data_IF_346100579462
#
_entry.id   IF_346100579462
#
_cell.length_a   1.000
_cell.length_b   1.000
_cell.length_c   1.000
_cell.angle_alpha   90.00
_cell.angle_beta   90.00
_cell.angle_gamma   90.00
#
_symmetry.space_group_name_H-M   'P 1'
#
loop_
_entity.id
_entity.type
_entity.pdbx_description
1 polymer ?
#
# COMPACT_ATOMS: atom_id res chain seq x y z
N UNK A 1 -16.65 10.93 -14.44
CA UNK A 1 -14.98 10.74 -14.64
C UNK A 1 -15.50 8.81 -15.31
N UNK A 2 -14.83 9.03 -16.39
CA UNK A 2 -15.18 7.61 -17.48
C UNK A 2 -14.00 6.87 -17.66
N UNK A 3 -13.83 6.08 -17.21
CA UNK A 3 -12.29 5.16 -17.34
C UNK A 3 -12.70 3.83 -18.59
N UNK A 4 -11.45 3.60 -19.28
CA UNK A 4 -11.17 2.83 -20.10
C UNK A 4 -13.23 2.68 -21.01
N UNK A 5 -13.78 3.64 -21.42
CA UNK A 5 -14.65 3.47 -21.60
C UNK A 5 -16.08 3.36 -20.93
N UNK A 6 -16.01 2.97 -19.55
CA UNK A 6 -16.58 2.98 -18.52
C UNK A 6 -17.28 4.37 -17.41
N UNK A 7 -18.71 4.37 -17.34
CA UNK A 7 -18.73 5.02 -16.45
C UNK A 7 -18.82 4.98 -15.20
N UNK A 8 -18.62 3.87 -14.28
CA UNK A 8 -18.55 3.57 -13.57
C UNK A 8 -17.54 1.73 -13.27
N UNK A 9 -16.44 1.82 -12.75
CA UNK A 9 -15.51 0.89 -13.33
C UNK A 9 -15.41 -0.23 -11.97
N UNK A 10 -16.67 0.12 -10.98
CA UNK A 10 -17.32 -1.29 -9.87
C UNK A 10 -18.17 -1.96 -10.93
N UNK A 11 -19.12 -1.73 -11.57
CA UNK A 11 -20.24 -1.92 -12.23
C UNK A 11 -19.30 -2.68 -13.71
N UNK A 12 -18.28 -2.83 -13.75
CA UNK A 12 -17.17 -3.55 -14.96
C UNK A 12 -16.76 -4.30 -14.25
N UNK A 13 -17.44 -5.85 -14.91
CA UNK A 13 -16.89 -7.08 -14.61
C UNK A 13 -15.49 -7.02 -14.73
N UNK A 14 -14.53 -6.39 -15.68
CA UNK A 14 -13.20 -5.89 -16.48
C UNK A 14 -12.54 -5.49 -15.51
N UNK A 15 -13.02 -4.24 -14.41
CA UNK A 15 -12.26 -3.14 -13.68
C UNK A 15 -12.70 -3.47 -12.47
N UNK A 16 -13.74 -4.21 -11.74
CA UNK A 16 -14.35 -4.19 -10.89
C UNK A 16 -12.72 -4.88 -9.63
N UNK A 17 -12.37 -5.79 -9.62
CA UNK A 17 -11.42 -6.16 -8.89
C UNK A 17 -10.70 -4.76 -8.72
N UNK A 18 -9.89 -4.03 -9.87
CA UNK A 18 -8.69 -3.13 -10.16
C UNK A 18 -9.36 -2.21 -9.30
N UNK A 19 -10.09 -1.64 -9.29
CA UNK A 19 -11.35 -0.66 -8.42
C UNK A 19 -11.56 -1.08 -6.82
N UNK A 20 -12.08 -2.43 -6.61
CA UNK A 20 -12.06 -2.46 -5.20
C UNK A 20 -10.40 -2.66 -4.68
N UNK A 21 -9.41 -2.89 -5.42
CA UNK A 21 -7.62 -2.94 -4.89
C UNK A 21 -7.61 -1.25 -4.58
N UNK A 22 -8.03 -0.25 -5.32
CA UNK A 22 -7.72 0.76 -5.71
C UNK A 22 -8.17 1.51 -4.62
N UNK A 23 -9.64 1.11 -3.84
CA UNK A 23 -10.26 1.97 -3.15
C UNK A 23 -9.55 1.69 -1.51
N UNK A 24 -9.78 0.13 -1.05
CA UNK A 24 -8.68 -0.48 -0.22
C UNK A 24 -7.52 0.15 -0.09
N UNK A 25 -6.48 0.25 -1.17
CA UNK A 25 -5.05 0.50 -0.81
C UNK A 25 -4.95 2.13 -0.81
N UNK A 26 -6.07 3.05 -1.08
CA UNK A 26 -6.43 4.14 -0.26
C UNK A 26 -6.80 4.33 1.00
N UNK A 27 -7.52 3.46 1.49
CA UNK A 27 -8.16 3.81 2.84
C UNK A 27 -7.20 3.23 3.67
N UNK A 28 -6.39 2.37 3.18
CA UNK A 28 -5.43 1.77 4.20
C UNK A 28 -4.23 2.67 4.31
N UNK A 29 -3.73 3.51 3.28
CA UNK A 29 -2.21 4.19 3.56
C UNK A 29 -3.02 5.86 3.77
N UNK A 30 -4.31 6.33 3.88
CA UNK A 30 -4.80 7.61 4.49
C UNK A 30 -5.37 7.39 6.01
N UNK A 31 -5.97 6.24 5.80
CA UNK A 31 -7.11 6.32 7.55
C UNK A 31 -8.32 6.49 7.02
N UNK A 32 -8.60 7.04 5.87
CA UNK A 32 -9.81 7.48 5.49
C UNK A 32 -10.99 6.36 4.77
N UNK A 33 -12.03 6.21 6.01
CA UNK A 33 -12.80 5.10 5.55
C UNK A 33 -13.45 5.34 5.84
N UNK A 34 -15.47 5.88 5.10
CA UNK A 34 -16.69 5.98 5.92
C UNK A 34 -17.63 4.73 6.06
N UNK A 35 -16.97 3.57 5.56
CA UNK A 35 -17.58 2.33 5.93
C UNK A 35 -16.41 1.11 5.57
N UNK A 36 -15.37 0.84 6.40
CA UNK A 36 -14.59 -0.32 6.15
C UNK A 36 -14.86 -1.13 5.63
N UNK A 37 -16.10 -1.40 6.30
CA UNK A 37 -16.51 -3.29 6.38
C UNK A 37 -16.92 -3.26 4.66
N UNK A 38 -17.96 -2.25 3.79
CA UNK A 38 -18.20 -2.59 2.46
C UNK A 38 -17.11 -2.34 1.37
N UNK A 39 -16.49 -1.85 2.16
CA UNK A 39 -14.82 -1.67 0.79
C UNK A 39 -13.88 -3.08 1.18
N UNK A 40 -13.98 -4.15 2.63
CA UNK A 40 -13.18 -4.96 2.64
C UNK A 40 -14.07 -6.36 1.95
N UNK A 41 -15.30 -6.16 2.17
CA UNK A 41 -16.46 -7.22 0.95
C UNK A 41 -16.06 -6.80 0.12
N UNK A 42 -16.28 -5.89 -0.79
CA UNK A 42 -16.22 -5.41 -2.05
C UNK A 42 -14.89 -5.87 -2.82
N UNK A 43 -13.52 -5.75 -1.69
CA UNK A 43 -12.07 -6.08 -2.07
C UNK A 43 -12.12 -7.96 -1.90
N UNK A 44 -12.78 -8.52 -1.03
CA UNK A 44 -13.18 -10.24 -0.52
C UNK A 44 -14.07 -10.67 -1.84
N UNK A 45 -14.50 -9.94 -2.57
CA UNK A 45 -15.39 -10.51 -3.37
C UNK A 45 -14.90 -11.64 -4.73
N UNK A 46 -15.69 -12.27 -5.08
CA UNK A 46 -15.37 -13.08 -6.23
C UNK A 46 -14.98 -12.37 -7.36
N UNK A 47 -14.46 -12.24 -8.37
CA UNK A 47 -14.01 -11.68 -9.66
C UNK A 47 -14.05 -12.22 -10.72
N UNK A 48 -14.58 -12.33 -11.62
CA UNK A 48 -14.66 -12.39 -13.22
C UNK A 48 -13.23 -13.12 -14.05
N UNK A 49 -12.33 -11.89 -13.29
CA UNK A 49 -11.20 -11.23 -13.71
C UNK A 49 -10.07 -12.27 -12.99
N UNK A 50 -9.07 -12.94 -12.89
CA UNK A 50 -8.22 -13.09 -12.26
C UNK A 50 -6.54 -12.47 -11.36
N UNK A 51 -6.53 -11.91 -12.25
CA UNK A 51 -4.95 -11.13 -12.93
C UNK A 51 -4.95 -9.86 -11.68
N UNK A 52 -5.87 -9.48 -11.19
CA UNK A 52 -6.32 -8.53 -10.02
C UNK A 52 -6.68 -9.17 -8.77
N UNK A 53 -7.27 -10.01 -8.28
CA UNK A 53 -7.65 -10.87 -7.39
C UNK A 53 -7.05 -11.16 -6.60
N UNK A 54 -5.66 -11.46 -6.77
CA UNK A 54 -4.57 -11.42 -5.23
C UNK A 54 -4.43 -9.79 -4.97
N UNK A 55 -4.10 -9.00 -5.60
CA UNK A 55 -3.97 -7.34 -5.26
C UNK A 55 -5.26 -6.83 -4.39
N UNK A 56 -6.36 -7.18 -4.95
CA UNK A 56 -7.81 -6.79 -4.17
C UNK A 56 -7.72 -7.46 -2.42
N UNK A 57 -8.16 -8.84 -2.82
CA UNK A 57 -7.68 -9.40 -1.42
C UNK A 57 -6.79 -9.29 -0.83
N UNK A 58 -5.52 -9.19 -0.55
CA UNK A 58 -4.44 -8.89 0.08
C UNK A 58 -4.59 -7.40 0.72
N UNK A 59 -5.09 -6.28 0.06
CA UNK A 59 -5.64 -5.25 0.43
C UNK A 59 -6.64 -5.09 0.84
N UNK A 60 -7.61 -5.68 0.72
CA UNK A 60 -9.13 -6.05 2.08
C UNK A 60 -8.66 -6.37 3.13
N UNK A 61 -7.83 -7.03 3.28
CA UNK A 61 -7.52 -8.44 4.41
C UNK A 61 -6.64 -7.25 5.03
N UNK A 62 -5.70 -6.42 4.65
CA UNK A 62 -5.11 -5.51 5.27
C UNK A 62 -6.13 -4.37 5.29
N UNK A 63 -6.74 -3.99 5.13
CA UNK A 63 -7.57 -3.02 5.35
C UNK A 63 -8.81 -3.23 6.57
N UNK A 64 -9.31 -4.65 6.58
CA UNK A 64 -9.80 -5.28 7.76
C UNK A 64 -9.19 -5.24 9.29
N UNK A 65 -7.68 -5.37 8.99
CA UNK A 65 -6.89 -5.09 10.13
C UNK A 65 -6.92 -3.68 10.66
N UNK A 66 -6.39 -2.86 9.59
CA UNK A 66 -6.06 -1.59 10.27
C UNK A 66 -7.60 -1.07 10.39
N UNK A 67 -8.55 -0.94 10.10
CA UNK A 67 -10.00 -0.79 10.52
C UNK A 67 -10.48 -1.46 11.70
N UNK A 68 -9.56 -2.49 12.26
CA UNK A 68 -10.19 -2.98 13.83
C UNK A 68 -11.00 -3.89 13.26
N UNK A 69 -11.53 -4.21 12.73
CA UNK A 69 -12.72 -5.17 11.86
C UNK A 69 -12.61 -6.54 13.29
N UNK A 70 -13.92 -6.90 14.11
CA UNK A 70 -13.37 -8.30 14.84
C UNK A 70 -13.10 -9.41 14.14
N UNK A 71 -13.47 -9.69 12.95
CA UNK A 71 -13.37 -10.97 11.92
C UNK A 71 -11.91 -10.68 11.21
N UNK A 72 -11.19 -9.80 11.19
CA UNK A 72 -9.71 -9.41 10.81
C UNK A 72 -9.29 -10.52 10.53
N UNK A 73 -9.26 -11.71 11.41
CA UNK A 73 -8.03 -12.55 11.14
C UNK A 73 -8.52 -13.85 10.24
N UNK A 74 -9.94 -13.88 10.09
CA UNK A 74 -10.81 -14.70 9.28
C UNK A 74 -10.41 -14.23 7.90
N UNK A 75 -10.32 -12.36 7.98
CA UNK A 75 -10.42 -12.40 6.75
C UNK A 75 -8.86 -12.02 5.97
N UNK A 76 -7.61 -11.91 6.85
CA UNK A 76 -6.43 -12.71 6.88
C UNK A 76 -6.54 -13.94 6.22
N UNK A 77 -7.29 -14.94 6.66
CA UNK A 77 -7.10 -16.32 6.16
C UNK A 77 -7.36 -16.47 4.41
N UNK A 78 -8.88 -16.10 4.62
CA UNK A 78 -9.76 -15.88 3.13
C UNK A 78 -8.64 -15.20 2.12
N UNK A 79 -7.44 -14.35 2.19
CA UNK A 79 -6.98 -14.12 1.64
C UNK A 79 -5.48 -14.69 1.05
N UNK A 80 -5.26 -15.84 1.95
CA UNK A 80 -3.94 -16.41 2.09
C UNK A 80 -3.89 -17.03 0.56
N UNK A 81 -4.63 -17.89 0.09
CA UNK A 81 -4.68 -18.62 -1.19
C UNK A 81 -4.79 -17.82 -2.12
N UNK A 82 -4.77 -16.51 -2.09
CA UNK A 82 -4.42 -15.81 -3.64
C UNK A 82 -3.33 -15.02 -3.63
N UNK A 83 -2.97 -15.16 -1.87
CA UNK A 83 -1.56 -14.33 -1.83
C UNK A 83 -0.46 -15.40 -1.67
N UNK A 84 -0.76 -16.55 -1.87
CA UNK A 84 0.42 -17.95 -2.15
C UNK A 84 1.34 -17.62 -3.59
N UNK A 85 0.16 -16.92 -4.69
CA UNK A 85 0.97 -17.29 -5.95
C UNK A 85 1.32 -16.07 -6.61
N UNK A 86 0.90 -14.59 -5.59
CA UNK A 86 1.91 -13.39 -5.61
C UNK A 86 2.73 -12.65 -4.96
N UNK A 87 3.94 -12.27 -4.76
CA UNK A 87 4.91 -11.99 -4.39
C UNK A 87 4.41 -10.80 -3.18
N UNK A 88 3.89 -9.64 -3.83
CA UNK A 88 3.23 -8.61 -3.48
C UNK A 88 2.33 -8.50 -2.46
N UNK A 89 1.10 -9.77 -2.60
CA UNK A 89 -0.04 -9.74 -2.11
C UNK A 89 0.63 -10.67 -0.97
N UNK A 90 1.55 -11.42 -0.97
CA UNK A 90 2.33 -12.39 0.61
C UNK A 90 2.97 -11.14 1.38
N UNK A 91 3.44 -10.43 0.78
CA UNK A 91 4.54 -9.44 1.63
C UNK A 91 3.37 -7.90 2.10
N UNK A 92 1.96 -8.29 1.37
CA UNK A 92 0.93 -7.18 2.09
C UNK A 92 0.44 -8.24 3.51
N UNK A 93 -0.05 -9.88 2.88
CA UNK A 93 -0.11 -10.31 4.31
C UNK A 93 0.26 -10.50 5.85
N UNK A 94 1.57 -10.53 5.30
CA UNK A 94 2.94 -10.77 6.37
C UNK A 94 3.06 -9.58 7.30
N UNK A 95 3.12 -8.34 6.77
CA UNK A 95 2.45 -6.84 6.96
C UNK A 95 1.22 -6.83 7.76
N UNK A 96 0.67 -7.16 7.52
CA UNK A 96 -1.32 -7.06 8.40
C UNK A 96 -1.44 -7.78 9.23
N UNK A 97 -0.54 -9.15 9.16
CA UNK A 97 -0.49 -10.10 10.16
C UNK A 97 -0.07 -9.81 11.18
N UNK A 98 1.69 -9.18 11.31
CA UNK A 98 2.22 -8.27 11.78
C UNK A 98 1.41 -7.25 12.86
N UNK A 99 0.79 -6.41 12.26
CA UNK A 99 -0.22 -5.45 12.76
C UNK A 99 -1.43 -5.96 13.37
N UNK A 100 -1.80 -7.12 12.80
CA UNK A 100 -2.95 -8.03 13.98
C UNK A 100 -2.64 -8.51 14.67
N UNK A 101 -1.41 -8.99 15.03
CA UNK A 101 -1.32 -10.09 15.99
C UNK A 101 0.02 -9.49 17.30
N UNK A 102 0.23 -8.21 16.76
CA UNK A 102 1.58 -6.82 17.52
C UNK A 102 3.17 -8.00 17.00
N UNK A 103 2.84 -9.31 16.51
CA UNK A 103 4.53 -10.31 16.34
C UNK A 103 5.26 -9.75 15.21
N UNK A 104 6.55 -9.16 15.64
CA UNK A 104 7.26 -8.88 14.94
C UNK A 104 7.90 -9.54 13.72
N UNK A 105 8.00 -10.73 13.90
CA UNK A 105 8.43 -11.98 12.78
C UNK A 105 7.61 -11.67 11.52
N UNK A 106 6.33 -11.52 11.14
CA UNK A 106 5.66 -11.54 10.18
C UNK A 106 6.17 -10.28 9.44
N UNK A 107 6.37 -8.84 10.35
CA UNK A 107 6.86 -7.67 9.75
C UNK A 107 8.48 -7.88 9.24
N UNK A 108 8.73 -8.84 9.36
CA UNK A 108 10.43 -8.93 9.29
C UNK A 108 10.42 -9.31 7.80
N UNK A 109 9.83 -10.44 7.76
CA UNK A 109 9.88 -11.46 6.78
C UNK A 109 8.68 -10.28 5.59
N UNK A 110 7.81 -9.73 5.48
CA UNK A 110 7.43 -8.62 5.23
C UNK A 110 8.47 -7.83 4.19
N UNK A 111 9.21 -7.39 4.95
CA UNK A 111 10.59 -6.32 4.93
C UNK A 111 11.51 -6.98 3.89
N UNK A 112 11.80 -8.51 4.20
CA UNK A 112 12.23 -9.40 3.33
C UNK A 112 11.98 -9.94 1.63
N UNK A 113 10.47 -9.82 1.44
CA UNK A 113 9.81 -9.62 0.61
C UNK A 113 9.34 -8.44 -0.16
N UNK A 114 9.07 -7.53 0.65
CA UNK A 114 9.42 -5.89 -0.05
C UNK A 114 10.96 -5.56 -0.92
N UNK A 115 11.70 -6.30 -0.15
CA UNK A 115 13.66 -5.72 -0.89
C UNK A 115 13.53 -6.58 -1.97
N UNK A 116 13.00 -7.78 -1.94
CA UNK A 116 13.28 -9.10 -3.09
C UNK A 116 12.30 -8.41 -4.72
N UNK A 117 11.19 -7.36 -4.28
CA UNK A 117 10.62 -6.70 -6.09
C UNK A 117 10.83 -5.15 -5.51
N UNK A 118 11.63 -4.69 -5.19
CA UNK A 118 12.05 -3.48 -4.93
C UNK A 118 10.89 -2.21 -4.55
N UNK A 119 10.23 -3.07 -3.67
CA UNK A 119 9.19 -1.94 -3.17
C UNK A 119 9.87 -0.76 -2.26
N UNK A 120 10.30 -0.17 -2.43
CA UNK A 120 10.70 0.46 -1.39
C UNK A 120 10.19 1.21 -0.68
N UNK A 121 9.01 2.01 -1.15
CA UNK A 121 7.62 2.59 -0.02
C UNK A 121 7.21 1.95 0.77
N UNK A 122 6.64 0.42 0.38
CA UNK A 122 5.97 -0.67 1.24
C UNK A 122 6.92 -0.71 2.03
N UNK A 123 8.36 -1.35 2.09
CA UNK A 123 9.62 -2.09 2.83
C UNK A 123 9.74 -0.89 3.86
N UNK A 124 9.49 0.67 3.68
CA UNK A 124 9.48 1.67 4.21
C UNK A 124 8.23 1.92 5.38
N UNK A 125 7.21 1.53 5.11
CA UNK A 125 5.73 2.13 5.95
C UNK A 125 5.97 0.62 6.46
N UNK A 126 6.60 -0.49 6.37
CA UNK A 126 6.76 -2.10 6.88
C UNK A 126 7.38 -1.94 7.77
N UNK A 127 8.74 -1.06 8.00
CA UNK A 127 9.80 -1.08 9.15
C UNK A 127 9.71 -0.19 9.73
N UNK A 128 8.38 0.67 10.01
CA UNK A 128 8.00 1.83 11.08
C UNK A 128 7.33 0.18 11.98
N UNK A 129 6.75 -0.48 11.86
CA UNK A 129 6.45 -2.16 12.76
C UNK A 129 7.38 -2.66 13.27
N UNK A 130 8.54 -2.59 13.22
CA UNK A 130 9.94 -2.95 13.43
C UNK A 130 10.31 -1.95 14.95
N UNK A 131 10.33 -2.74 15.69
CA UNK A 131 11.06 -1.57 17.24
C UNK A 131 12.33 -1.71 16.63
N UNK A 132 12.65 -0.46 17.05
CA UNK A 132 14.14 0.07 17.10
C UNK A 132 14.74 0.07 15.35
N UNK A 133 13.55 -0.01 14.06
CA UNK A 133 14.06 0.00 12.59
C UNK A 133 13.19 1.46 12.18
N UNK A 134 12.25 1.85 13.15
CA UNK A 134 11.32 2.98 12.67
C UNK A 134 12.27 4.16 12.34
N UNK A 135 13.38 4.51 13.00
CA UNK A 135 13.92 5.55 13.17
C UNK A 135 15.25 5.51 12.02
N UNK A 136 16.01 4.64 12.05
CA UNK A 136 16.80 4.29 10.34
C UNK A 136 16.54 4.36 9.01
N UNK A 137 14.64 4.52 9.14
CA UNK A 137 14.21 3.77 8.02
C UNK A 137 13.93 5.46 7.28
N UNK A 138 13.31 6.45 8.19
CA UNK A 138 13.06 8.18 7.47
C UNK A 138 14.26 7.88 6.61
N UNK A 139 15.83 7.60 7.33
CA UNK A 139 16.79 8.40 6.60
C UNK A 139 16.83 8.10 5.24
N UNK A 140 16.69 6.46 4.97
CA UNK A 140 16.89 5.96 3.69
C UNK A 140 16.16 5.86 2.62
N UNK A 141 14.90 6.24 3.06
CA UNK A 141 13.42 6.76 2.58
C UNK A 141 12.98 7.58 1.78
N UNK A 142 14.46 9.15 2.28
CA UNK A 142 14.12 10.17 1.20
C UNK A 142 14.40 9.93 -0.10
N UNK A 143 13.83 10.79 -1.01
CA UNK A 143 14.31 10.79 -2.35
C UNK A 143 15.89 11.47 -2.51
N UNK A 144 16.35 10.18 -2.95
CA UNK A 144 17.78 11.18 -3.25
C UNK A 144 17.54 12.22 -4.39
N UNK A 145 17.19 13.36 -3.54
CA UNK A 145 17.12 14.50 -4.82
C UNK A 145 18.29 14.40 -4.25
N UNK A 146 19.48 14.50 -5.71
CA UNK A 146 20.53 14.70 -6.18
C UNK A 146 20.18 16.42 -7.04
N UNK A 147 19.72 17.02 -6.10
CA UNK A 147 20.25 19.31 -6.01
C UNK A 147 21.52 18.76 -7.50
N UNK A 148 21.48 19.17 -8.42
CA UNK A 148 22.28 18.96 -9.46
C UNK A 148 22.78 20.26 -9.42
N UNK A 149 24.10 21.09 -8.43
CA UNK A 149 24.76 21.96 -8.06
C UNK A 149 25.21 22.52 -9.36
N UNK A 150 24.35 23.07 -9.85
CA UNK A 150 24.49 23.58 -11.10
C UNK A 150 23.98 24.89 -11.62
N UNK A 151 24.44 26.01 -10.62
CA UNK A 151 24.04 27.49 -10.60
C UNK A 151 25.21 28.21 -9.99
N UNK A 152 25.93 28.51 -10.69
CA UNK A 152 26.99 29.63 -10.34
C UNK A 152 27.31 30.58 -11.44
N UNK A 153 26.83 31.20 -11.32
CA UNK A 153 26.81 33.67 -12.14
C UNK A 153 25.88 33.80 -12.80
N UNK A 154 25.36 34.71 -12.13
CA UNK A 154 26.09 36.33 -11.66
C UNK A 154 25.84 37.10 -13.15
N UNK A 155 25.15 38.24 -12.78
CA UNK A 155 24.75 39.46 -13.23
C UNK A 155 23.59 40.27 -12.72
N UNK A 156 24.69 41.31 -11.38
CA UNK A 156 24.49 42.69 -11.50
C UNK A 156 22.73 43.19 -11.56
N UNK A 157 22.43 43.43 -10.24
CA UNK A 157 21.93 44.77 -9.83
C UNK A 157 22.25 45.84 -8.83
N UNK A 158 22.56 46.72 -9.28
CA UNK A 158 23.46 47.81 -9.12
C UNK A 158 22.22 48.76 -8.52
N UNK A 159 22.00 48.98 -6.97
CA UNK A 159 21.66 50.10 -5.92
C UNK A 159 22.27 51.23 -6.29
N UNK A 160 21.75 52.27 -7.35
CA UNK A 160 21.86 53.63 -7.33
C UNK A 160 21.15 54.22 -6.23
N UNK A 161 21.62 54.74 -5.18
CA UNK A 161 20.67 55.90 -4.38
C UNK A 161 21.50 56.98 -4.48
N UNK A 162 20.62 58.21 -4.37
CA UNK A 162 20.98 59.41 -4.57
C UNK A 162 21.51 60.32 -5.68
#
# INVERSE_FOLDING_TARGET
>A
MRIAHVGDAAGSSALAAAAAFADARVAVHTGRYADPERLVDAALASFPEKWWLAYAHATGAELAVVAGSPDAGERLAAAGSAAAENDWAAACLARATARHTGDVRPAIESVTRWERIGARFERAVTLMLVPGRAERNFERSRPRCRLRSGFRGGHGCSLGGR
#
